data_IF_331060193557
#
_entry.id   IF_331060193557
#
_cell.length_a   1.000
_cell.length_b   1.000
_cell.length_c   1.000
_cell.angle_alpha   90.00
_cell.angle_beta   90.00
_cell.angle_gamma   90.00
#
_symmetry.space_group_name_H-M   'P 1'
#
loop_
_entity.id
_entity.type
_entity.pdbx_description
1 polymer ?
#
# COMPACT_ATOMS: atom_id res chain seq x y z
N UNK A 1 1.58 -30.84 30.86
CA UNK A 1 2.19 -30.13 29.56
C UNK A 1 1.07 -29.75 28.60
N UNK A 2 0.17 -30.30 28.37
CA UNK A 2 -0.86 -29.73 27.30
C UNK A 2 -1.55 -28.51 26.91
N UNK A 3 -1.29 -27.84 28.06
CA UNK A 3 -2.59 -26.65 28.21
C UNK A 3 -1.52 -25.10 27.69
N UNK A 4 -0.59 -25.71 27.58
CA UNK A 4 0.43 -23.93 26.73
C UNK A 4 -0.28 -23.59 25.12
N UNK A 5 -0.86 -24.59 24.90
CA UNK A 5 -0.90 -24.11 23.34
C UNK A 5 -2.34 -23.42 23.27
N UNK A 6 -3.25 -23.12 24.49
CA UNK A 6 -4.59 -22.84 24.01
C UNK A 6 -5.05 -21.35 24.01
N UNK A 7 -4.16 -20.74 23.84
CA UNK A 7 -4.45 -19.20 23.59
C UNK A 7 -3.69 -18.31 22.54
N UNK A 8 -3.13 -19.04 21.37
CA UNK A 8 -2.87 -18.26 20.00
C UNK A 8 -3.93 -17.92 19.01
N UNK A 9 -3.99 -16.57 19.35
CA UNK A 9 -5.07 -16.33 18.43
C UNK A 9 -5.01 -16.71 16.91
N UNK A 10 -6.38 -16.98 16.76
CA UNK A 10 -6.51 -17.54 15.13
C UNK A 10 -5.17 -16.67 14.07
N UNK A 11 -4.58 -17.25 13.38
CA UNK A 11 -3.65 -16.73 11.99
C UNK A 11 -4.45 -17.18 10.87
N UNK A 12 -4.87 -16.10 10.34
CA UNK A 12 -5.35 -15.98 8.89
C UNK A 12 -4.27 -16.26 8.38
N UNK A 13 -4.07 -16.76 7.25
CA UNK A 13 -3.01 -16.83 5.85
C UNK A 13 -3.55 -16.84 4.53
N UNK A 14 -3.59 -15.57 3.72
CA UNK A 14 -3.86 -15.30 2.36
C UNK A 14 -3.20 -16.07 1.40
N UNK A 15 -3.04 -16.85 0.92
CA UNK A 15 -2.80 -17.53 -0.20
C UNK A 15 -3.36 -16.79 -1.36
N UNK A 16 -2.52 -16.26 -2.47
CA UNK A 16 -2.38 -15.49 -3.60
C UNK A 16 -2.20 -16.41 -4.74
N UNK A 17 -2.73 -17.05 -5.74
CA UNK A 17 -1.72 -17.22 -6.69
C UNK A 17 -1.48 -16.16 -7.69
N UNK A 18 -0.41 -15.97 -7.72
CA UNK A 18 0.05 -15.17 -8.90
C UNK A 18 1.14 -15.42 -10.23
N UNK A 19 0.90 -14.72 -11.35
CA UNK A 19 1.91 -14.93 -12.37
C UNK A 19 2.73 -13.83 -12.53
N UNK A 20 3.87 -14.30 -12.38
CA UNK A 20 5.30 -13.21 -12.44
C UNK A 20 4.98 -12.93 -13.69
N UNK A 21 5.67 -11.36 -14.53
CA UNK A 21 6.18 -11.05 -15.31
C UNK A 21 7.12 -10.62 -15.83
N UNK A 22 7.57 -11.13 -17.06
CA UNK A 22 9.24 -10.78 -17.39
C UNK A 22 9.59 -9.66 -17.85
N UNK A 23 8.54 -8.99 -17.92
CA UNK A 23 8.57 -7.44 -18.41
C UNK A 23 8.14 -6.54 -17.52
N UNK A 24 8.26 -5.44 -17.18
CA UNK A 24 7.69 -4.57 -17.02
C UNK A 24 6.05 -3.58 -17.51
N UNK A 25 5.26 -3.78 -17.69
CA UNK A 25 3.89 -2.92 -18.02
C UNK A 25 4.37 -1.78 -18.77
N UNK A 26 4.13 -1.43 -19.67
CA UNK A 26 3.60 0.48 -20.17
C UNK A 26 3.16 1.43 -18.99
N UNK A 27 2.06 0.88 -18.79
CA UNK A 27 1.22 1.80 -17.91
C UNK A 27 2.09 1.86 -16.60
N UNK A 28 2.84 1.61 -16.05
CA UNK A 28 3.60 1.08 -14.79
C UNK A 28 5.07 2.31 -15.33
N UNK A 29 5.00 2.48 -16.33
CA UNK A 29 6.37 3.55 -16.85
C UNK A 29 6.06 5.03 -15.91
N UNK A 30 5.13 5.77 -15.84
CA UNK A 30 5.26 6.84 -15.36
C UNK A 30 5.48 6.59 -13.85
N UNK A 31 5.12 5.57 -13.17
CA UNK A 31 5.48 5.39 -11.78
C UNK A 31 7.06 4.82 -11.60
N UNK A 32 7.48 4.26 -12.65
CA UNK A 32 8.91 3.95 -12.19
C UNK A 32 9.83 5.31 -12.60
N UNK A 33 9.19 6.27 -13.64
CA UNK A 33 10.01 7.60 -14.01
C UNK A 33 10.05 8.61 -12.57
N UNK A 34 8.85 8.20 -11.77
CA UNK A 34 8.29 9.48 -10.87
C UNK A 34 10.04 8.75 -9.24
N UNK A 35 9.68 7.45 -9.32
CA UNK A 35 10.79 6.53 -8.77
C UNK A 35 12.23 6.68 -8.87
N UNK A 36 12.16 6.80 -10.37
CA UNK A 36 13.66 7.00 -10.10
C UNK A 36 14.14 8.59 -10.22
N UNK A 37 13.68 9.40 -10.30
CA UNK A 37 13.79 11.13 -9.88
C UNK A 37 13.90 11.16 -8.76
N UNK A 38 12.81 10.43 -7.97
CA UNK A 38 12.72 11.11 -6.45
C UNK A 38 13.76 10.02 -5.50
N UNK A 39 14.07 9.10 -5.90
CA UNK A 39 14.64 7.78 -4.87
C UNK A 39 15.15 7.06 -6.29
N UNK A 40 17.11 7.63 -6.80
CA UNK A 40 17.21 6.57 -7.69
C UNK A 40 17.90 5.38 -7.53
N UNK A 41 18.32 5.20 -5.83
CA UNK A 41 18.92 4.06 -5.12
C UNK A 41 17.99 3.38 -5.17
N UNK A 42 16.60 3.78 -4.58
CA UNK A 42 15.34 2.41 -4.63
C UNK A 42 14.89 1.75 -6.28
N UNK A 43 15.02 2.82 -6.79
CA UNK A 43 14.80 2.61 -8.15
C UNK A 43 15.64 1.38 -8.90
N UNK A 44 17.02 1.39 -8.73
CA UNK A 44 17.79 0.28 -9.06
C UNK A 44 17.86 -0.99 -8.26
N UNK A 45 17.20 -0.83 -7.32
CA UNK A 45 17.16 -2.05 -6.46
C UNK A 45 15.65 -2.58 -7.04
N UNK A 46 14.67 -2.00 -7.14
CA UNK A 46 13.57 -2.25 -7.94
C UNK A 46 13.29 -2.91 -9.33
N UNK A 47 14.36 -2.64 -9.76
CA UNK A 47 14.45 -3.16 -11.52
C UNK A 47 15.17 -4.37 -11.49
N UNK A 48 16.38 -4.57 -10.53
CA UNK A 48 17.40 -5.51 -10.65
C UNK A 48 16.80 -6.54 -9.68
N UNK A 49 16.10 -6.20 -8.56
CA UNK A 49 15.62 -7.49 -7.52
C UNK A 49 14.26 -7.46 -7.47
N UNK A 50 13.60 -7.14 -8.24
CA UNK A 50 11.71 -6.93 -8.00
C UNK A 50 11.76 -7.67 -10.02
N UNK A 51 9.97 -7.88 -9.57
CA UNK A 51 9.31 -8.29 -10.70
C UNK A 51 7.93 -7.58 -10.14
N UNK A 52 6.97 -7.47 -11.37
CA UNK A 52 5.93 -7.16 -11.60
C UNK A 52 4.71 -8.55 -11.51
N UNK A 53 3.98 -8.96 -10.63
CA UNK A 53 2.77 -9.90 -10.96
C UNK A 53 1.77 -9.18 -10.86
N UNK A 54 0.61 -10.40 -11.90
CA UNK A 54 -0.38 -10.34 -12.20
C UNK A 54 -1.36 -11.38 -11.08
N UNK A 55 -2.81 -10.60 -10.29
CA UNK A 55 -3.14 -11.61 -9.59
C UNK A 55 -4.77 -11.61 -10.22
N UNK A 56 -5.86 -12.77 -10.18
CA UNK A 56 -6.86 -12.37 -10.76
C UNK A 56 -7.48 -12.04 -9.21
N UNK A 57 -8.54 -11.23 -9.96
CA UNK A 57 -8.96 -9.92 -8.66
C UNK A 57 -10.34 -9.49 -9.63
N UNK A 58 -11.33 -9.33 -9.45
CA UNK A 58 -12.65 -9.70 -10.31
C UNK A 58 -12.66 -7.95 -9.88
N UNK A 59 -13.55 -7.24 -10.46
CA UNK A 59 -14.31 -6.12 -10.43
C UNK A 59 -15.39 -6.12 -10.12
N UNK A 60 -16.10 -5.18 -8.82
CA UNK A 60 -17.57 -5.71 -8.94
C UNK A 60 -18.44 -5.23 -10.55
N UNK A 61 -17.81 -4.15 -11.14
CA UNK A 61 -18.15 -3.86 -12.38
C UNK A 61 -18.07 -4.36 -13.08
N UNK A 62 -17.47 -5.88 -12.99
CA UNK A 62 -17.39 -6.79 -14.44
C UNK A 62 -18.53 -8.10 -14.33
N UNK A 63 -19.41 -8.12 -15.30
CA UNK A 63 -20.48 -9.17 -15.67
C UNK A 63 -19.81 -10.69 -15.16
N UNK A 64 -21.17 -10.86 -14.78
CA UNK A 64 -20.20 -12.92 -13.66
C UNK A 64 -19.29 -13.52 -15.15
N UNK A 65 -20.04 -13.43 -16.20
CA UNK A 65 -19.17 -14.16 -17.18
C UNK A 65 -17.78 -14.13 -17.35
N UNK A 66 -17.33 -12.76 -17.02
CA UNK A 66 -16.29 -12.69 -17.27
C UNK A 66 -15.33 -12.03 -16.10
N UNK A 67 -15.40 -12.16 -14.84
CA UNK A 67 -14.87 -12.39 -13.80
C UNK A 67 -13.55 -13.27 -13.84
N UNK A 68 -13.16 -14.39 -14.16
CA UNK A 68 -12.40 -15.27 -14.86
C UNK A 68 -11.09 -14.86 -15.31
N UNK A 69 -11.85 -14.10 -16.17
CA UNK A 69 -10.56 -13.32 -16.91
C UNK A 69 -9.79 -12.08 -16.47
N UNK A 70 -10.23 -11.74 -15.49
CA UNK A 70 -9.68 -9.84 -15.09
C UNK A 70 -8.98 -10.33 -14.26
N UNK A 71 -7.49 -9.76 -14.43
CA UNK A 71 -6.60 -9.46 -14.11
C UNK A 71 -5.71 -8.27 -13.32
N UNK A 72 -5.56 -7.71 -11.84
CA UNK A 72 -4.70 -7.02 -11.80
C UNK A 72 -3.47 -7.17 -11.82
N UNK A 73 -2.45 -5.94 -11.59
CA UNK A 73 -1.21 -5.86 -11.54
C UNK A 73 -1.28 -5.66 -9.53
N UNK A 74 -0.26 -7.19 -9.22
CA UNK A 74 0.29 -6.98 -7.54
C UNK A 74 1.42 -6.07 -7.77
N UNK A 75 1.71 -5.40 -6.95
CA UNK A 75 3.12 -4.69 -6.87
C UNK A 75 3.99 -5.09 -5.27
N UNK A 76 3.28 -5.79 -4.84
CA UNK A 76 3.70 -6.78 -3.51
C UNK A 76 5.00 -6.16 -3.13
N UNK A 77 5.96 -6.78 -4.41
CA UNK A 77 7.22 -7.16 -3.94
C UNK A 77 8.22 -5.95 -4.21
N UNK A 78 7.64 -5.04 -4.66
CA UNK A 78 8.04 -3.48 -5.15
C UNK A 78 7.64 -2.67 -3.60
N UNK A 79 6.51 -3.03 -3.25
CA UNK A 79 6.18 -2.05 -1.94
C UNK A 79 7.17 -2.82 -1.14
N UNK A 80 7.13 -4.11 -0.56
CA UNK A 80 8.16 -4.53 0.19
C UNK A 80 9.66 -3.96 0.48
N UNK A 81 10.13 -3.73 -0.92
CA UNK A 81 11.76 -2.90 -1.25
C UNK A 81 11.23 -1.44 -0.51
N UNK A 82 10.01 -1.15 -1.06
CA UNK A 82 9.76 0.72 -0.28
C UNK A 82 9.93 0.63 1.16
N UNK A 83 9.01 -0.61 1.46
CA UNK A 83 9.06 -0.51 3.11
C UNK A 83 10.36 -0.76 4.11
N UNK A 84 11.30 -1.79 3.13
CA UNK A 84 12.32 -2.08 3.59
C UNK A 84 13.55 -0.83 3.64
N UNK A 85 13.41 0.10 2.62
CA UNK A 85 14.24 1.01 2.23
C UNK A 85 13.63 2.48 3.28
N UNK A 86 13.00 2.32 3.96
CA UNK A 86 12.20 3.35 4.52
C UNK A 86 13.66 3.99 5.96
N UNK A 87 13.44 5.46 5.58
CA UNK A 87 13.87 6.39 6.82
C UNK A 87 13.64 6.23 8.07
N UNK A 88 14.12 6.45 9.43
CA UNK A 88 13.67 6.36 10.46
C UNK A 88 12.37 7.44 10.64
N UNK A 89 11.98 8.38 10.37
CA UNK A 89 11.22 9.37 9.85
C UNK A 89 9.88 8.64 9.29
N UNK A 90 10.21 7.96 8.12
CA UNK A 90 9.27 7.23 7.38
C UNK A 90 8.52 6.26 8.30
N UNK A 91 9.32 5.25 8.75
CA UNK A 91 8.69 4.57 10.00
C UNK A 91 7.83 5.22 10.67
N UNK A 92 8.09 5.73 11.24
CA UNK A 92 7.75 6.46 12.51
C UNK A 92 6.23 7.04 11.83
N UNK A 93 5.74 7.89 10.76
CA UNK A 93 4.95 8.13 9.74
C UNK A 93 4.14 6.91 9.66
N UNK A 94 5.13 5.65 9.33
CA UNK A 94 3.83 4.66 9.11
C UNK A 94 3.50 4.07 10.04
N UNK A 95 3.99 4.12 11.21
CA UNK A 95 3.49 3.41 12.81
C UNK A 95 2.54 4.37 13.24
N UNK A 96 2.27 5.52 12.90
CA UNK A 96 1.16 6.65 13.15
C UNK A 96 0.56 6.46 12.60
N UNK A 97 0.17 6.48 11.40
CA UNK A 97 -0.83 6.20 9.84
C UNK A 97 -1.36 4.81 10.15
N UNK A 98 -0.91 3.60 10.67
CA UNK A 98 -1.59 2.26 11.12
C UNK A 98 -2.25 2.82 12.19
N UNK A 99 -2.13 3.36 13.22
CA UNK A 99 -2.33 3.44 14.76
C UNK A 99 -3.87 4.04 14.22
N UNK A 100 -3.52 5.30 13.79
CA UNK A 100 -4.63 6.03 13.68
C UNK A 100 -5.96 4.95 12.63
N UNK A 101 -5.47 4.08 11.71
CA UNK A 101 -5.98 3.70 11.24
C UNK A 101 -6.73 2.07 11.52
N UNK A 102 -6.31 1.83 12.65
CA UNK A 102 -6.35 0.33 13.48
C UNK A 102 -7.52 0.73 14.55
N UNK A 103 -7.12 2.02 15.27
CA UNK A 103 -7.76 2.75 16.59
C UNK A 103 -9.44 3.66 15.78
N UNK A 104 -9.17 3.92 14.82
CA UNK A 104 -10.40 5.27 14.59
C UNK A 104 -10.72 4.75 13.02
N UNK A 105 -10.57 3.89 12.05
CA UNK A 105 -10.87 4.10 10.44
C UNK A 105 -11.21 2.44 10.30
N UNK A 106 -10.55 1.98 10.78
CA UNK A 106 -10.74 0.25 10.56
C UNK A 106 -12.48 -0.02 10.78
N UNK A 107 -13.16 -0.69 9.50
CA UNK A 107 -14.59 -0.67 9.83
C UNK A 107 -15.12 0.32 9.78
N UNK A 108 -14.73 1.45 9.44
CA UNK A 108 -15.51 2.82 9.50
C UNK A 108 -15.87 2.60 7.87
N UNK A 109 -17.57 3.32 7.70
CA UNK A 109 -17.84 3.32 6.48
C UNK A 109 -17.81 4.98 5.54
N UNK A 110 -16.82 4.99 4.85
CA UNK A 110 -16.56 6.45 4.25
C UNK A 110 -18.07 6.85 3.38
N UNK A 111 -18.49 5.49 2.98
CA UNK A 111 -20.02 5.40 1.87
C UNK A 111 -20.93 4.39 2.39
N UNK A 112 -21.93 4.31 2.13
CA UNK A 112 -22.98 3.28 2.25
C UNK A 112 -22.47 1.77 1.62
N UNK A 113 -21.52 2.01 0.58
CA UNK A 113 -20.61 0.91 0.21
C UNK A 113 -19.07 0.62 -0.09
N UNK A 114 -18.68 1.45 0.66
CA UNK A 114 -16.89 1.84 1.24
C UNK A 114 -16.58 1.85 2.32
N UNK A 115 -15.26 0.53 2.66
CA UNK A 115 -14.55 0.62 3.91
C UNK A 115 -13.48 1.27 3.44
N UNK A 116 -12.54 1.64 4.31
CA UNK A 116 -11.42 2.31 4.31
C UNK A 116 -10.57 1.06 4.02
N UNK A 117 -10.24 0.73 2.74
CA UNK A 117 -8.90 -0.91 3.04
C UNK A 117 -7.99 0.12 4.04
N UNK A 118 -6.96 -1.19 4.76
CA UNK A 118 -5.44 -1.22 5.08
C UNK A 118 -4.58 -0.18 3.87
N UNK A 119 -4.73 -0.64 2.31
CA UNK A 119 -4.10 -0.53 1.73
C UNK A 119 -4.27 0.65 1.00
N UNK A 120 -5.15 1.92 1.11
CA UNK A 120 -5.45 3.00 1.23
C UNK A 120 -4.30 3.46 2.07
N UNK A 121 -4.10 3.40 3.25
CA UNK A 121 -3.21 3.74 4.38
C UNK A 121 -1.69 3.59 3.81
N UNK A 122 -1.23 2.71 3.24
CA UNK A 122 -0.51 1.98 2.56
C UNK A 122 0.44 3.11 1.59
N UNK A 123 -0.76 3.25 0.71
CA UNK A 123 -0.56 4.31 -0.84
C UNK A 123 -0.17 5.57 0.12
N UNK A 124 -1.26 5.96 0.88
CA UNK A 124 -1.00 7.17 1.08
C UNK A 124 0.29 7.54 1.89
N UNK A 125 1.06 6.52 2.68
CA UNK A 125 2.08 6.88 3.04
C UNK A 125 3.02 6.83 2.23
N UNK A 126 2.94 6.13 0.90
CA UNK A 126 4.14 5.66 0.20
C UNK A 126 4.17 7.22 0.09
N UNK A 127 3.19 7.55 -1.12
CA UNK A 127 3.14 9.13 -1.71
C UNK A 127 4.07 9.81 -1.08
N UNK A 128 3.26 9.91 0.20
CA UNK A 128 3.93 11.05 1.34
C UNK A 128 5.71 10.94 1.49
N UNK A 129 5.95 9.40 1.51
CA UNK A 129 7.62 8.92 1.69
C UNK A 129 8.11 9.66 0.35
N UNK A 130 7.24 9.70 -0.92
CA UNK A 130 8.12 9.81 -2.48
C UNK A 130 8.25 11.58 -2.39
N UNK A 131 7.02 12.14 -1.80
CA UNK A 131 6.42 13.60 -2.38
C UNK A 131 6.93 14.57 -1.05
N UNK A 132 7.42 14.03 0.11
CA UNK A 132 7.40 15.21 1.08
C UNK A 132 8.58 14.93 1.98
N UNK A 133 9.67 16.34 2.64
CA UNK A 133 10.70 16.03 3.66
C UNK A 133 9.78 15.79 4.74
N UNK A 134 10.11 15.00 6.09
CA UNK A 134 9.88 14.86 7.21
C UNK A 134 11.03 14.92 8.24
N UNK A 135 12.47 15.33 7.71
CA UNK A 135 13.26 15.22 8.76
C UNK A 135 13.46 16.49 10.16
N UNK A 136 12.35 17.26 10.05
CA UNK A 136 12.52 18.34 10.87
C UNK A 136 10.90 18.02 11.75
N UNK A 137 10.26 17.02 11.36
CA UNK A 137 9.09 16.90 11.62
C UNK A 137 8.57 16.64 12.95
N UNK A 138 7.88 16.40 14.02
CA UNK A 138 7.92 15.82 15.35
C UNK A 138 6.67 14.65 15.03
N UNK A 139 6.14 13.94 15.52
CA UNK A 139 5.50 12.64 15.88
C UNK A 139 3.64 13.55 15.38
N UNK A 140 3.40 14.73 16.36
CA UNK A 140 1.96 15.24 16.19
C UNK A 140 2.42 16.23 14.70
N UNK A 141 3.27 16.79 14.87
CA UNK A 141 3.28 17.42 13.15
C UNK A 141 2.85 15.88 11.91
N UNK A 142 3.73 14.95 11.93
CA UNK A 142 3.57 13.96 11.27
C UNK A 142 2.03 12.89 10.83
N UNK A 143 1.67 13.56 12.51
CA UNK A 143 0.22 12.56 12.52
C UNK A 143 -0.98 13.79 11.61
N UNK A 144 -0.93 14.87 11.85
CA UNK A 144 -1.71 15.89 11.61
C UNK A 144 -1.37 16.34 9.90
N UNK A 145 0.20 16.15 9.24
CA UNK A 145 0.06 16.23 8.05
C UNK A 145 -0.29 14.51 6.99
N UNK A 146 -0.45 13.48 7.94
CA UNK A 146 -1.17 12.50 7.23
C UNK A 146 -2.41 12.53 7.21
N UNK A 147 -3.04 13.12 8.23
CA UNK A 147 -4.30 12.94 8.34
C UNK A 147 -5.30 14.30 7.49
N UNK A 148 -4.35 14.94 7.31
CA UNK A 148 -4.83 15.99 5.96
C UNK A 148 -4.72 15.61 4.48
N UNK A 149 -3.06 15.01 4.48
CA UNK A 149 -3.56 14.12 3.16
C UNK A 149 -4.22 12.85 2.52
N UNK A 150 -4.48 12.53 4.15
CA UNK A 150 -5.68 11.66 3.79
C UNK A 150 -6.65 11.83 3.48
N UNK A 151 -7.36 12.72 4.18
CA UNK A 151 -8.72 13.30 4.18
C UNK A 151 -9.17 13.81 2.58
N UNK A 152 -8.11 14.73 2.05
CA UNK A 152 -7.51 15.55 1.01
C UNK A 152 -7.77 14.41 -0.30
N UNK A 153 -7.30 13.21 -0.10
CA UNK A 153 -7.38 12.01 -1.28
C UNK A 153 -8.65 11.24 -0.85
N UNK A 154 -9.20 11.28 0.07
CA UNK A 154 -10.70 10.84 0.06
C UNK A 154 -11.76 11.72 -0.57
N UNK A 155 -11.59 12.64 -0.34
CA UNK A 155 -11.91 13.98 -0.72
C UNK A 155 -12.18 14.31 -2.05
N UNK A 156 -10.98 13.94 -2.94
CA UNK A 156 -11.22 14.36 -4.11
C UNK A 156 -11.52 13.00 -4.81
N UNK A 157 -11.77 12.03 -4.35
CA UNK A 157 -11.94 10.27 -5.24
C UNK A 157 -10.52 10.24 -5.59
N UNK A 158 -9.13 10.98 -5.26
CA UNK A 158 -7.96 10.33 -6.36
C UNK A 158 -7.21 10.59 -5.17
N UNK A 159 -7.01 8.88 -4.83
CA UNK A 159 -5.98 8.84 -4.66
C UNK A 159 -4.78 7.93 -5.72
N UNK A 160 -3.84 8.03 -5.61
CA UNK A 160 -3.41 7.70 -7.36
C UNK A 160 -2.45 5.92 -6.56
N UNK A 161 -3.13 5.28 -7.62
CA UNK A 161 -2.68 3.59 -7.47
C UNK A 161 -1.16 3.60 -7.55
#
# INVERSE_FOLDING_TARGET
>A
MADYFKSCAPVDVDLVPSLQLKFWPTDILPFLKRIKTNRPEIYRLIIDKSSMHVIQKWSTKTPRCDRELEFRYSFSAVELILAQQRSIEERVLNGIARSIYYKFLKGQKVSTQNVIPSYFVKTTVLWMCETMDFTTDNEETLAKRWLRYAVDRLNERNCPD
#
